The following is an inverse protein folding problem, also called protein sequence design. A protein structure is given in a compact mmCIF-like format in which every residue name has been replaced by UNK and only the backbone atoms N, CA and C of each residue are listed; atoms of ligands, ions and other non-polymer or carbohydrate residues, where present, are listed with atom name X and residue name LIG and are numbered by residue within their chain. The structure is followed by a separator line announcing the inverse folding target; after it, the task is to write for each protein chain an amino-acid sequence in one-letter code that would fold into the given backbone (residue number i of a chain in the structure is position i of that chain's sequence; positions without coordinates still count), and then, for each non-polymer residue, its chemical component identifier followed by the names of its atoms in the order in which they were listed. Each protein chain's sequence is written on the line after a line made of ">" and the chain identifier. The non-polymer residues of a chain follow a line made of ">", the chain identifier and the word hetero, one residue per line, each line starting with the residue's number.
data_IF_738735794220
#
_entry.id   IF_738735794220
#
_cell.length_a   1.000
_cell.length_b   1.000
_cell.length_c   1.000
_cell.angle_alpha   90.00
_cell.angle_beta   90.00
_cell.angle_gamma   90.00
#
_symmetry.space_group_name_H-M   'P 1'
#
loop_
_entity.id
_entity.type
_entity.pdbx_description
1 polymer ?
#
# COMPACT_ATOMS: atom_id res chain seq x y z
N UNK A 1 36.59 63.32 -21.82
CA UNK A 1 37.33 62.64 -22.70
C UNK A 1 37.60 61.11 -22.54
N UNK A 2 36.95 60.48 -24.22
CA UNK A 2 36.15 60.95 -25.37
C UNK A 2 35.44 59.33 -25.89
N UNK A 3 34.31 60.25 -26.22
CA UNK A 3 33.31 60.13 -27.14
C UNK A 3 33.77 58.89 -28.64
N UNK A 4 33.12 57.86 -28.41
CA UNK A 4 32.87 56.85 -29.77
C UNK A 4 31.57 56.39 -30.04
N UNK A 5 30.78 57.22 -30.46
CA UNK A 5 29.29 57.01 -31.42
C UNK A 5 29.87 56.23 -32.22
N UNK A 6 29.59 54.98 -32.43
CA UNK A 6 29.40 54.09 -34.29
C UNK A 6 28.01 54.46 -34.63
N UNK A 7 27.56 55.32 -35.70
CA UNK A 7 25.93 54.74 -36.26
C UNK A 7 26.19 53.62 -37.62
N UNK A 8 25.10 53.24 -37.80
CA UNK A 8 24.93 52.74 -38.77
C UNK A 8 25.00 50.65 -38.57
N UNK A 9 23.63 50.67 -38.38
CA UNK A 9 23.02 49.00 -38.91
C UNK A 9 21.71 49.00 -39.07
N UNK A 10 21.28 48.44 -40.40
CA UNK A 10 19.75 48.89 -40.93
C UNK A 10 18.86 47.61 -40.51
N UNK A 11 18.32 48.16 -40.14
CA UNK A 11 17.25 46.84 -39.66
C UNK A 11 16.54 46.03 -40.81
N UNK A 12 16.62 44.55 -41.04
CA UNK A 12 15.78 43.90 -41.90
C UNK A 12 15.30 43.41 -41.48
N UNK A 13 14.11 43.70 -41.47
CA UNK A 13 12.61 43.25 -40.97
C UNK A 13 12.53 41.87 -41.95
N UNK A 14 12.88 40.57 -41.45
CA UNK A 14 12.48 39.92 -42.35
C UNK A 14 11.27 38.63 -41.10
N UNK A 15 10.32 39.58 -41.80
CA UNK A 15 8.54 39.04 -41.39
C UNK A 15 8.82 37.26 -41.91
N UNK A 16 9.26 36.51 -41.01
CA UNK A 16 8.80 34.78 -41.39
C UNK A 16 7.93 35.11 -41.34
N UNK A 17 7.15 34.15 -42.52
CA UNK A 17 5.64 33.93 -43.17
C UNK A 17 5.02 32.78 -41.45
N UNK A 18 3.75 32.95 -41.52
CA UNK A 18 3.37 32.27 -40.09
C UNK A 18 3.38 30.53 -39.88
N UNK A 19 4.35 30.03 -39.73
CA UNK A 19 4.46 28.39 -39.37
C UNK A 19 2.85 28.03 -39.14
N UNK A 20 2.17 27.55 -40.26
CA UNK A 20 0.85 27.24 -39.58
C UNK A 20 1.47 26.04 -38.79
N UNK A 21 0.87 25.99 -37.58
CA UNK A 21 0.79 24.81 -36.70
C UNK A 21 -0.13 23.67 -37.29
N UNK A 22 0.50 22.93 -37.67
CA UNK A 22 -0.15 21.48 -38.57
C UNK A 22 -0.53 20.88 -37.01
N UNK A 23 -1.79 21.34 -36.57
CA UNK A 23 -2.33 20.83 -35.36
C UNK A 23 -3.75 20.61 -35.99
N UNK A 24 -3.35 19.17 -36.38
CA UNK A 24 -4.12 17.97 -36.30
C UNK A 24 -3.57 16.57 -36.21
N UNK A 25 -3.91 15.94 -35.51
CA UNK A 25 -3.82 14.27 -35.46
C UNK A 25 -5.19 13.97 -36.23
N UNK A 26 -5.08 14.18 -37.15
CA UNK A 26 -6.29 13.80 -38.54
C UNK A 26 -6.82 12.15 -38.30
N UNK A 27 -8.03 11.42 -37.49
CA UNK A 27 -7.66 9.97 -37.68
C UNK A 27 -7.63 9.97 -39.12
N UNK A 28 -6.41 8.99 -39.46
CA UNK A 28 -6.76 8.43 -40.95
C UNK A 28 -8.16 8.04 -41.68
N UNK A 29 -8.95 7.53 -40.54
CA UNK A 29 -10.33 7.34 -41.23
C UNK A 29 -11.09 8.78 -41.57
N UNK A 30 -11.10 9.49 -40.69
CA UNK A 30 -11.98 10.75 -41.06
C UNK A 30 -11.28 11.61 -42.24
N UNK A 31 -10.00 11.47 -42.69
CA UNK A 31 -9.19 11.66 -44.12
C UNK A 31 -9.84 11.25 -45.09
N UNK A 32 -10.01 9.98 -44.79
CA UNK A 32 -10.58 8.73 -46.12
C UNK A 32 -11.94 9.32 -46.10
N UNK A 33 -12.64 9.38 -45.18
CA UNK A 33 -14.25 10.24 -45.05
C UNK A 33 -14.41 11.62 -45.64
N UNK A 34 -13.48 12.05 -45.73
CA UNK A 34 -13.32 13.14 -46.46
C UNK A 34 -13.39 13.03 -47.69
N UNK A 35 -11.93 12.69 -48.12
CA UNK A 35 -11.75 12.20 -49.62
C UNK A 35 -12.93 11.42 -50.13
N UNK A 36 -13.65 10.39 -49.44
CA UNK A 36 -14.26 9.85 -50.19
C UNK A 36 -15.73 10.99 -50.67
N UNK A 37 -15.93 11.65 -49.32
CA UNK A 37 -17.17 12.51 -49.85
C UNK A 37 -16.81 13.84 -51.27
N UNK A 38 -15.64 13.92 -51.33
CA UNK A 38 -14.95 14.93 -52.40
C UNK A 38 -15.08 14.56 -53.91
N UNK A 39 -15.57 13.35 -54.18
CA UNK A 39 -15.21 12.56 -55.27
C UNK A 39 -17.17 12.31 -55.39
N UNK A 40 -17.44 12.19 -56.96
CA UNK A 40 -18.49 12.08 -57.56
C UNK A 40 -18.75 10.71 -57.19
N UNK A 41 -20.13 10.41 -57.38
CA UNK A 41 -20.11 8.79 -57.12
C UNK A 41 -20.12 7.73 -58.18
N UNK A 42 -19.06 6.93 -58.12
CA UNK A 42 -19.05 5.62 -59.09
C UNK A 42 -17.53 5.96 -59.44
N UNK A 43 -17.27 6.96 -59.05
CA UNK A 43 -15.49 7.50 -59.37
C UNK A 43 -14.49 5.73 -58.86
N UNK A 44 -13.72 5.43 -59.72
CA UNK A 44 -12.70 4.38 -59.70
C UNK A 44 -12.08 4.39 -58.06
N UNK A 45 -11.48 5.42 -58.05
CA UNK A 45 -10.94 5.75 -57.08
C UNK A 45 -11.52 5.84 -55.76
N UNK A 46 -12.88 5.83 -55.71
CA UNK A 46 -13.98 5.68 -53.99
C UNK A 46 -13.15 3.95 -53.85
N UNK A 47 -13.35 3.00 -54.94
CA UNK A 47 -13.13 1.49 -54.31
C UNK A 47 -11.71 1.30 -54.03
N UNK A 48 -10.96 2.21 -53.79
CA UNK A 48 -9.12 2.24 -53.59
C UNK A 48 -9.35 2.20 -51.85
N UNK A 49 -10.30 3.79 -51.60
CA UNK A 49 -10.11 4.37 -50.44
C UNK A 49 -11.42 3.35 -49.33
N UNK A 50 -12.53 2.91 -49.96
CA UNK A 50 -12.96 1.94 -49.14
C UNK A 50 -11.96 0.81 -48.39
N UNK A 51 -11.02 -0.21 -49.45
CA UNK A 51 -10.70 -0.73 -49.39
C UNK A 51 -9.13 -0.42 -48.28
N UNK A 52 -8.55 1.15 -48.25
CA UNK A 52 -8.17 1.49 -47.56
C UNK A 52 -8.59 1.77 -46.50
N UNK A 53 -9.76 2.12 -46.06
CA UNK A 53 -10.30 2.43 -44.75
C UNK A 53 -10.62 0.94 -44.39
N UNK A 54 -10.81 -0.17 -44.60
CA UNK A 54 -11.23 -1.61 -44.31
C UNK A 54 -9.91 -1.85 -43.68
N UNK A 55 -8.84 -2.04 -44.08
CA UNK A 55 -7.27 -2.08 -43.80
C UNK A 55 -6.84 -1.35 -43.05
N UNK A 56 -6.97 0.08 -42.41
CA UNK A 56 -6.80 0.68 -41.45
C UNK A 56 -7.67 0.35 -39.92
N UNK A 57 -8.81 0.16 -40.50
CA UNK A 57 -9.86 -0.23 -39.41
C UNK A 57 -9.44 -1.67 -38.88
N UNK A 58 -9.13 -3.01 -39.56
CA UNK A 58 -8.65 -3.96 -39.35
C UNK A 58 -7.20 -3.94 -38.78
N UNK A 59 -6.52 -3.30 -38.89
CA UNK A 59 -5.10 -2.65 -38.25
C UNK A 59 -5.36 -2.12 -37.01
N UNK A 60 -6.26 -1.47 -37.12
CA UNK A 60 -6.14 -0.48 -35.76
C UNK A 60 -7.42 -1.64 -34.45
N UNK A 61 -8.06 -2.11 -34.93
CA UNK A 61 -8.70 -3.47 -34.17
C UNK A 61 -7.73 -4.29 -33.60
N UNK A 62 -6.76 -4.62 -34.38
CA UNK A 62 -5.87 -5.60 -34.22
C UNK A 62 -4.51 -5.58 -33.63
N UNK A 63 -4.37 -3.78 -33.41
CA UNK A 63 -3.74 -2.74 -32.30
C UNK A 63 -4.07 -2.99 -31.18
N UNK A 64 -5.55 -2.69 -31.09
CA UNK A 64 -6.20 -2.26 -29.19
C UNK A 64 -5.95 -3.90 -28.88
N UNK A 65 -5.98 -5.05 -29.52
CA UNK A 65 -6.26 -6.21 -28.62
C UNK A 65 -5.21 -6.40 -28.63
N UNK A 66 -3.63 -6.01 -29.27
CA UNK A 66 -2.45 -6.60 -28.82
C UNK A 66 -1.92 -5.37 -27.74
N UNK A 67 -2.32 -4.55 -27.35
CA UNK A 67 -2.36 -3.32 -26.41
C UNK A 67 -3.12 -4.04 -25.20
N UNK A 68 -3.92 -4.40 -25.25
CA UNK A 68 -4.82 -4.86 -24.21
C UNK A 68 -4.10 -6.39 -23.52
N UNK A 69 -3.75 -7.02 -24.62
CA UNK A 69 -2.74 -8.03 -24.31
C UNK A 69 -1.49 -8.06 -23.33
N UNK A 70 -0.68 -6.96 -23.76
CA UNK A 70 0.51 -6.09 -23.27
C UNK A 70 -0.43 -5.69 -22.12
N UNK A 71 -1.16 -5.29 -21.88
CA UNK A 71 -1.69 -4.30 -20.16
C UNK A 71 -2.13 -5.70 -19.91
N UNK A 72 -2.54 -6.72 -20.01
CA UNK A 72 -2.66 -7.64 -19.42
C UNK A 72 -1.44 -8.90 -18.47
N UNK A 73 -0.78 -8.87 -19.56
CA UNK A 73 0.83 -9.76 -19.48
C UNK A 73 1.73 -8.49 -18.22
N UNK A 74 1.93 -7.28 -19.04
CA UNK A 74 2.73 -6.51 -17.83
C UNK A 74 1.46 -6.64 -16.48
N UNK A 75 0.79 -6.69 -16.47
CA UNK A 75 -0.40 -7.01 -15.02
C UNK A 75 0.46 -7.99 -14.31
N UNK A 76 0.45 -8.72 -14.99
CA UNK A 76 0.99 -9.84 -14.30
C UNK A 76 2.51 -10.89 -14.10
N UNK A 77 3.14 -9.98 -15.36
CA UNK A 77 4.68 -9.92 -14.52
C UNK A 77 4.67 -8.97 -13.66
N UNK A 78 4.52 -7.73 -13.03
CA UNK A 78 4.28 -6.84 -11.97
C UNK A 78 4.10 -8.04 -11.03
N UNK A 79 2.59 -8.72 -10.92
CA UNK A 79 2.26 -9.37 -9.97
C UNK A 79 3.17 -10.83 -9.58
N UNK A 80 3.65 -11.40 -10.49
CA UNK A 80 4.68 -12.22 -10.48
C UNK A 80 6.34 -11.95 -9.95
N UNK A 81 6.79 -10.58 -10.22
CA UNK A 81 7.62 -10.13 -10.02
C UNK A 81 7.79 -9.14 -8.62
N UNK A 82 6.46 -9.04 -7.97
CA UNK A 82 6.42 -8.28 -6.92
C UNK A 82 6.89 -8.77 -5.78
N UNK A 83 7.62 -7.94 -4.87
CA UNK A 83 9.11 -8.52 -4.08
C UNK A 83 8.10 -9.25 -2.71
N UNK A 84 8.26 -10.07 -1.87
CA UNK A 84 7.52 -10.78 -1.05
C UNK A 84 7.46 -9.45 0.30
N UNK A 85 6.55 -9.95 0.85
CA UNK A 85 6.03 -8.45 1.70
C UNK A 85 6.32 -9.70 3.10
N UNK A 86 6.89 -8.31 4.05
CA UNK A 86 7.58 -8.78 5.44
C UNK A 86 6.21 -9.24 6.61
N UNK A 87 6.37 -9.89 7.52
CA UNK A 87 5.63 -9.77 8.28
C UNK A 87 6.21 -9.00 9.54
N UNK A 88 5.41 -8.07 9.94
CA UNK A 88 5.86 -7.34 11.44
C UNK A 88 4.81 -7.28 12.37
N UNK A 89 5.65 -6.82 13.97
CA UNK A 89 4.22 -6.77 14.93
C UNK A 89 4.14 -5.26 14.94
N UNK A 90 2.64 -4.92 15.27
CA UNK A 90 2.52 -3.42 15.34
C UNK A 90 2.70 -3.02 16.57
N UNK A 91 3.45 -2.22 17.00
CA UNK A 91 3.84 -1.91 18.82
C UNK A 91 2.79 -0.52 19.28
N UNK A 92 3.06 0.41 18.52
CA UNK A 92 2.20 1.94 18.15
C UNK A 92 1.47 2.54 17.05
N UNK A 93 0.74 3.90 17.15
CA UNK A 93 0.13 4.18 16.14
C UNK A 93 0.73 5.68 16.29
N UNK A 94 1.84 6.31 16.77
CA UNK A 94 1.71 7.63 17.71
C UNK A 94 1.03 9.19 16.59
N UNK A 95 1.36 8.75 14.95
CA UNK A 95 0.43 9.75 14.25
C UNK A 95 -0.75 8.89 13.15
N UNK A 96 -1.19 9.21 12.73
CA UNK A 96 -1.97 9.02 11.56
C UNK A 96 -1.71 8.45 10.76
N UNK A 97 -0.31 9.09 9.89
CA UNK A 97 0.09 8.16 8.90
C UNK A 97 1.48 7.41 9.39
N UNK A 98 2.13 6.99 10.60
CA UNK A 98 3.25 6.75 10.95
C UNK A 98 2.58 5.29 11.96
N UNK A 99 3.20 4.53 11.97
CA UNK A 99 3.23 3.24 12.89
C UNK A 99 4.95 3.25 13.72
N UNK A 100 4.84 2.90 14.69
CA UNK A 100 6.21 1.81 15.27
C UNK A 100 5.85 0.57 15.07
N UNK A 101 6.55 -0.32 14.67
CA UNK A 101 6.82 -1.45 14.09
C UNK A 101 7.90 -1.96 14.50
N UNK A 102 7.86 -3.56 14.73
CA UNK A 102 9.18 -4.16 14.62
C UNK A 102 9.35 -5.19 13.51
N UNK A 103 9.92 -5.51 12.30
CA UNK A 103 10.14 -6.45 11.77
C UNK A 103 11.66 -7.16 11.88
N UNK A 104 12.08 -8.34 12.08
CA UNK A 104 12.47 -9.40 12.16
C UNK A 104 13.91 -8.72 12.86
N UNK A 105 12.76 -8.47 14.33
CA UNK A 105 13.83 -8.26 15.42
C UNK A 105 13.90 -6.81 15.25
N UNK A 106 13.84 -5.77 14.48
CA UNK A 106 14.41 -4.51 14.30
C UNK A 106 13.59 -3.32 14.76
N UNK A 107 13.45 -2.32 15.71
CA UNK A 107 12.11 -1.55 15.45
C UNK A 107 12.13 -0.24 14.38
N UNK A 108 11.05 0.24 13.94
CA UNK A 108 10.78 0.88 12.95
C UNK A 108 9.88 1.53 12.95
N UNK A 109 9.97 3.04 12.34
CA UNK A 109 8.69 4.12 12.10
C UNK A 109 8.96 3.82 10.66
N UNK A 110 7.44 3.20 10.54
CA UNK A 110 6.95 2.84 9.23
C UNK A 110 6.31 3.97 8.51
N UNK A 111 5.76 4.13 7.04
CA UNK A 111 4.51 4.68 6.98
C UNK A 111 3.17 3.56 6.91
N UNK A 112 1.83 4.59 6.90
CA UNK A 112 0.75 3.55 6.92
C UNK A 112 0.32 4.07 5.43
N UNK A 113 0.08 2.79 4.58
CA UNK A 113 -0.91 2.93 3.41
C UNK A 113 -1.88 4.06 3.33
N UNK A 114 -2.35 4.56 2.99
CA UNK A 114 -3.47 5.44 3.09
C UNK A 114 -4.35 5.25 2.74
N UNK A 115 -4.80 3.60 2.26
CA UNK A 115 -5.99 2.86 2.01
C UNK A 115 -6.28 1.67 3.02
N UNK A 116 -5.23 1.97 4.07
CA UNK A 116 -5.55 1.15 4.99
C UNK A 116 -6.12 1.71 6.16
N UNK A 117 -7.59 1.12 6.38
CA UNK A 117 -8.46 2.39 7.97
C UNK A 117 -7.59 1.94 8.81
N UNK A 118 -7.12 3.21 9.51
CA UNK A 118 -6.16 3.26 11.18
C UNK A 118 -6.93 2.57 12.11
N UNK A 119 -7.75 1.99 12.31
CA UNK A 119 -8.98 1.63 13.35
C UNK A 119 -8.21 0.22 13.04
N UNK A 120 -8.31 -0.36 12.16
CA UNK A 120 -8.09 -1.72 11.75
C UNK A 120 -6.67 -1.96 12.41
N UNK A 121 -5.81 -1.13 12.61
CA UNK A 121 -4.39 -1.35 13.25
C UNK A 121 -4.52 -1.12 14.82
N UNK A 122 -4.35 -1.91 14.98
CA UNK A 122 -4.34 -2.88 16.89
C UNK A 122 -3.06 -3.63 17.07
N UNK A 123 -2.55 -2.46 18.27
CA UNK A 123 -1.56 -2.75 18.66
C UNK A 123 -1.65 -3.82 19.39
N UNK A 124 -0.27 -4.81 18.82
CA UNK A 124 0.21 -6.28 18.93
C UNK A 124 -0.58 -7.43 17.73
N UNK A 125 -1.09 -6.85 17.11
CA UNK A 125 -1.42 -7.56 15.96
C UNK A 125 0.20 -7.49 14.96
N UNK A 126 -0.54 -8.48 14.10
CA UNK A 126 0.93 -9.06 13.11
C UNK A 126 0.36 -8.19 11.77
N UNK A 127 1.34 -7.48 11.49
CA UNK A 127 1.18 -6.44 10.16
C UNK A 127 1.85 -7.11 8.79
N UNK A 128 1.62 -7.16 7.60
CA UNK A 128 1.93 -7.03 6.07
C UNK A 128 2.95 -5.32 6.31
N UNK A 129 4.39 -5.68 6.05
CA UNK A 129 5.06 -4.96 5.50
C UNK A 129 5.65 -4.98 4.34
N UNK A 130 5.71 -3.65 3.10
CA UNK A 130 5.94 -4.27 1.70
C UNK A 130 7.80 -3.34 1.95
N UNK A 131 8.47 -3.56 0.96
CA UNK A 131 10.16 -3.12 0.42
C UNK A 131 10.44 -1.75 0.75
N UNK A 132 9.51 -1.10 0.94
CA UNK A 132 9.92 0.51 1.57
C UNK A 132 9.30 0.58 2.96
N UNK A 133 9.24 -0.79 3.71
CA UNK A 133 9.02 -0.77 4.94
C UNK A 133 7.34 0.18 5.32
N UNK A 134 6.22 0.44 4.35
CA UNK A 134 5.11 0.53 4.52
C UNK A 134 4.11 -0.33 5.04
N UNK A 135 3.15 -0.08 5.83
CA UNK A 135 1.96 -0.93 6.19
C UNK A 135 1.29 -1.16 5.75
N UNK A 136 0.66 -2.34 5.02
CA UNK A 136 -0.20 -2.41 3.64
C UNK A 136 -1.24 -3.13 3.74
N UNK A 137 -1.19 -3.73 5.24
CA UNK A 137 -2.56 -4.80 5.47
C UNK A 137 -2.17 -5.24 7.25
N UNK A 138 -2.99 -5.57 7.93
CA UNK A 138 -3.44 -5.86 9.47
C UNK A 138 -3.70 -7.03 9.06
N UNK A 139 -3.01 -8.13 9.89
CA UNK A 139 -3.27 -9.63 9.72
C UNK A 139 -3.90 -10.14 10.90
N UNK A 140 -4.32 -9.73 12.58
CA UNK A 140 -4.05 -9.76 13.50
C UNK A 140 -3.35 -10.35 14.47
N UNK A 141 -3.98 -10.82 15.53
CA UNK A 141 -3.33 -11.37 16.58
C UNK A 141 -2.78 -12.70 16.10
N UNK A 142 -1.04 -13.10 16.58
CA UNK A 142 -0.52 -14.68 16.23
C UNK A 142 -0.62 -14.77 18.10
N UNK A 143 -1.63 -15.75 18.06
CA UNK A 143 -1.62 -16.77 19.31
C UNK A 143 -1.02 -18.14 19.49
N UNK A 144 0.14 -17.96 18.86
CA UNK A 144 1.02 -18.69 18.70
C UNK A 144 1.91 -18.98 20.04
N UNK A 145 1.78 -17.71 21.05
CA UNK A 145 2.89 -17.49 21.86
C UNK A 145 2.87 -18.36 22.81
N UNK A 146 3.59 -17.98 24.01
CA UNK A 146 3.53 -18.51 25.72
C UNK A 146 1.99 -17.95 26.47
N UNK A 147 2.04 -18.84 27.49
CA UNK A 147 1.09 -18.05 28.55
C UNK A 147 1.55 -18.09 29.98
N UNK A 148 1.84 -16.63 30.15
CA UNK A 148 2.65 -16.30 31.76
C UNK A 148 1.79 -15.96 32.56
N UNK A 149 2.10 -16.42 33.54
CA UNK A 149 1.24 -15.51 34.76
C UNK A 149 1.63 -14.28 35.41
N UNK A 150 0.40 -13.17 35.55
CA UNK A 150 0.51 -12.05 35.97
C UNK A 150 1.58 -11.76 37.26
N UNK A 151 2.36 -11.27 37.47
CA UNK A 151 2.82 -11.25 38.72
C UNK A 151 2.25 -9.35 39.38
N UNK A 152 2.51 -8.54 38.49
CA UNK A 152 1.61 -7.51 38.84
C UNK A 152 1.79 -7.06 37.58
N UNK A 153 0.33 -6.00 37.94
CA UNK A 153 -0.20 -4.59 37.29
C UNK A 153 0.40 -3.21 37.23
N UNK A 154 1.35 -2.60 36.69
CA UNK A 154 1.76 -1.30 36.47
C UNK A 154 0.93 -0.23 36.53
N UNK A 155 1.48 0.85 37.22
CA UNK A 155 0.14 1.54 37.78
C UNK A 155 -0.28 2.43 35.89
N UNK A 156 1.06 2.37 35.22
CA UNK A 156 1.47 2.31 33.71
C UNK A 156 0.72 1.62 33.07
N UNK A 157 -0.14 0.78 33.13
CA UNK A 157 -1.05 -0.03 33.07
C UNK A 157 -0.24 -1.43 32.10
N UNK A 158 1.80 -1.49 32.02
CA UNK A 158 2.29 -2.53 31.44
C UNK A 158 1.77 -3.89 32.71
N UNK A 159 2.49 -5.05 32.20
CA UNK A 159 2.51 -6.10 32.63
C UNK A 159 3.33 -6.52 33.37
N UNK A 160 4.23 -6.97 34.74
CA UNK A 160 5.01 -7.53 34.97
C UNK A 160 4.26 -9.17 35.52
N UNK A 161 5.44 -9.90 34.99
CA UNK A 161 5.08 -11.80 34.62
C UNK A 161 5.83 -11.98 35.93
N UNK A 162 5.53 -13.19 36.35
CA UNK A 162 6.05 -14.33 37.34
C UNK A 162 7.35 -15.10 36.04
N UNK A 163 8.55 -14.69 36.33
CA UNK A 163 9.37 -15.75 36.12
C UNK A 163 10.48 -16.79 37.38
N UNK A 164 10.76 -17.89 36.70
CA UNK A 164 11.42 -18.65 37.54
C UNK A 164 12.83 -17.71 38.32
N UNK A 165 13.17 -18.28 39.46
CA UNK A 165 14.36 -17.87 39.99
C UNK A 165 15.63 -17.56 39.30
N UNK A 166 15.88 -16.48 38.87
CA UNK A 166 17.24 -16.22 38.62
C UNK A 166 17.39 -15.47 36.94
N UNK A 167 15.98 -15.27 36.51
CA UNK A 167 15.34 -14.38 35.12
C UNK A 167 15.20 -13.03 35.71
N UNK A 168 15.87 -12.55 34.74
CA UNK A 168 15.03 -11.05 34.71
C UNK A 168 13.51 -10.64 34.53
N UNK A 169 13.27 -10.03 35.27
CA UNK A 169 11.01 -9.44 34.88
C UNK A 169 11.05 -9.03 33.72
N UNK A 170 10.35 -10.21 33.45
CA UNK A 170 9.48 -9.60 31.70
C UNK A 170 8.48 -8.80 32.35
N UNK A 171 8.65 -7.29 31.83
CA UNK A 171 7.76 -6.26 31.63
C UNK A 171 6.91 -5.87 30.01
N UNK A 172 5.85 -6.09 30.00
CA UNK A 172 5.40 -6.02 28.49
C UNK A 172 3.87 -4.76 28.89
N UNK A 173 3.75 -4.41 27.63
CA UNK A 173 2.77 -3.49 27.15
C UNK A 173 1.80 -4.29 27.01
N UNK A 174 0.38 -4.18 26.96
CA UNK A 174 -0.99 -4.67 26.24
C UNK A 174 -1.49 -4.20 24.85
N UNK A 175 -1.95 -5.35 24.61
CA UNK A 175 -2.56 -5.23 23.27
C UNK A 175 -3.72 -4.09 23.34
N UNK A 176 -4.14 -3.36 22.40
CA UNK A 176 -5.46 -2.68 22.40
C UNK A 176 -6.66 -3.84 22.72
N UNK A 177 -6.69 -4.94 22.73
CA UNK A 177 -7.75 -5.66 23.39
C UNK A 177 -7.91 -6.05 24.55
N UNK A 178 -6.33 -6.08 25.06
CA UNK A 178 -6.17 -6.34 26.57
C UNK A 178 -6.02 -5.17 27.59
N UNK A 179 -6.47 -3.72 26.94
CA UNK A 179 -6.60 -2.76 27.26
C UNK A 179 -7.52 -2.53 28.41
N UNK A 180 -9.10 -2.52 27.83
CA UNK A 180 -10.09 -2.84 28.39
C UNK A 180 -10.16 -3.43 29.80
N UNK A 181 -9.41 -4.83 29.93
CA UNK A 181 -9.13 -5.88 30.68
C UNK A 181 -8.97 -5.81 31.78
N UNK A 182 -9.55 -6.10 32.96
CA UNK A 182 -9.01 -6.22 34.59
C UNK A 182 -8.31 -7.17 34.65
N UNK A 183 -7.20 -6.91 34.61
CA UNK A 183 -6.03 -7.67 34.99
C UNK A 183 -5.33 -7.80 36.50
N UNK A 184 -5.58 -9.20 36.94
CA UNK A 184 -5.02 -9.33 38.36
C UNK A 184 -3.62 -10.17 38.63
N UNK A 185 -3.05 -10.12 39.75
CA UNK A 185 -1.90 -10.72 39.64
C UNK A 185 -2.84 -12.26 39.83
N UNK A 186 -1.85 -13.08 39.39
CA UNK A 186 -2.46 -14.68 39.26
C UNK A 186 -2.99 -14.86 37.80
N UNK A 187 -3.33 -13.83 36.96
CA UNK A 187 -4.61 -14.31 35.94
C UNK A 187 -3.39 -14.58 34.84
N UNK A 188 -3.85 -15.82 33.95
CA UNK A 188 -2.78 -15.79 32.57
C UNK A 188 -2.71 -15.29 31.96
N UNK A 189 -2.16 -14.85 31.17
CA UNK A 189 -2.08 -14.05 29.64
C UNK A 189 -0.93 -14.69 28.60
N UNK A 190 -1.42 -14.70 27.47
CA UNK A 190 -0.89 -15.19 26.47
C UNK A 190 0.51 -13.75 25.64
N UNK A 191 1.27 -14.06 25.90
CA UNK A 191 2.15 -13.05 24.84
C UNK A 191 2.26 -13.71 23.67
N UNK A 192 2.47 -12.16 22.90
CA UNK A 192 3.35 -12.65 21.46
C UNK A 192 4.14 -13.32 20.93
N UNK A 193 4.57 -13.93 20.06
CA UNK A 193 5.61 -14.98 20.22
C UNK A 193 7.30 -14.36 19.94
N UNK A 194 7.43 -13.07 19.89
CA UNK A 194 8.29 -11.83 19.75
C UNK A 194 8.81 -11.11 21.39
N UNK A 195 7.91 -11.87 22.36
CA UNK A 195 7.79 -11.34 23.47
C UNK A 195 7.75 -10.30 24.14
N UNK A 196 7.10 -9.09 23.45
CA UNK A 196 7.29 -7.61 23.18
C UNK A 196 5.76 -6.97 23.89
N UNK A 197 4.67 -7.54 23.08
CA UNK A 197 3.17 -7.49 23.86
C UNK A 197 2.38 -8.82 24.33
N UNK A 198 1.76 -7.84 25.66
CA UNK A 198 0.90 -9.62 26.00
C UNK A 198 -0.92 -9.45 25.67
N UNK A 199 -0.99 -10.55 24.76
CA UNK A 199 -2.05 -9.98 23.38
C UNK A 199 -3.78 -10.38 24.12
N UNK A 200 -3.66 -11.83 24.89
CA UNK A 200 -4.86 -12.61 25.42
C UNK A 200 -4.93 -13.10 27.03
N UNK A 201 -5.83 -12.66 27.32
CA UNK A 201 -6.21 -12.84 28.97
C UNK A 201 -6.78 -14.35 29.39
N UNK A 202 -6.58 -15.10 29.76
CA UNK A 202 -7.27 -16.69 29.81
C UNK A 202 -7.56 -16.87 31.33
N UNK A 203 -9.34 -17.07 31.54
CA UNK A 203 -10.24 -17.25 32.79
C UNK A 203 -9.29 -18.41 33.47
N UNK A 204 -8.84 -17.79 34.09
CA UNK A 204 -8.61 -18.92 35.75
C UNK A 204 -9.77 -20.42 35.87
N UNK A 205 -9.67 -21.41 35.18
CA UNK A 205 -10.30 -22.12 35.36
C UNK A 205 -10.53 -22.97 36.98
N UNK A 206 -9.18 -22.70 37.96
CA UNK A 206 -8.77 -23.45 39.27
C UNK A 206 -10.12 -22.36 40.57
N UNK A 207 -10.63 -21.14 39.85
CA UNK A 207 -10.96 -20.78 40.94
C UNK A 207 -13.09 -21.38 40.63
N UNK A 208 -13.13 -22.25 39.94
CA UNK A 208 -14.60 -22.64 39.74
C UNK A 208 -14.68 -24.17 40.45
N UNK A 209 -13.27 -24.69 40.75
CA UNK A 209 -13.32 -26.24 41.57
C UNK A 209 -13.48 -26.03 43.03
N UNK A 210 -12.46 -24.69 43.66
CA UNK A 210 -13.22 -25.02 44.82
C UNK A 210 -14.87 -24.65 45.40
N UNK A 211 -15.40 -23.96 44.52
CA UNK A 211 -16.93 -23.37 45.05
C UNK A 211 -17.89 -24.83 45.01
N UNK A 212 -17.11 -25.70 44.96
CA UNK A 212 -17.94 -27.37 44.43
C UNK A 212 -18.05 -27.86 45.51
N UNK A 213 -17.00 -28.06 46.14
CA UNK A 213 -16.03 -29.23 47.25
C UNK A 213 -17.15 -28.49 48.93
N UNK A 214 -17.72 -27.52 48.62
CA UNK A 214 -18.41 -27.14 50.18
C UNK A 214 -19.88 -27.21 49.58
N UNK A 215 -20.65 -28.44 49.92
CA UNK A 215 -21.74 -28.65 50.12
C UNK A 215 -21.63 -29.70 51.32
N UNK A 216 -22.35 -29.52 52.62
CA UNK A 216 -22.19 -30.55 53.47
C UNK A 216 -23.55 -31.41 53.77
#
# INVERSE_FOLDING_TARGET
>A
MSDHRNPDQPESGGQQPPRREASASSDPIELIEECLAAFPDGDPRQKLLYKLRHVITAQSVAQDRRDTELKKLNEVVAKLTAPANRVGLLLEVPAEAVARIVVGGAEYYANIDPRLPVEDLKIGTQILVNEAYTVIKALGYDRNGPVLKVAEVLPDGRIRFEQDMGRQALILQRSSDLLGADLKAGDEVRIEPTHRIAIEKFENRQARTHLLDEVP
#
